data_IF_084343767581
#
_entry.id   IF_084343767581
#
_cell.length_a   1.000
_cell.length_b   1.000
_cell.length_c   1.000
_cell.angle_alpha   90.00
_cell.angle_beta   90.00
_cell.angle_gamma   90.00
#
_symmetry.space_group_name_H-M   'P 1'
#
loop_
_entity.id
_entity.type
_entity.pdbx_description
1 polymer ?
#
# COMPACT_ATOMS: atom_id res chain seq x y z
N UNK A 1 -3.53 -4.08 -9.55
CA UNK A 1 -5.13 -4.76 -10.05
C UNK A 1 -6.24 -4.78 -9.18
N UNK A 2 -6.21 -5.29 -7.77
CA UNK A 2 -6.95 -5.89 -7.00
C UNK A 2 -7.79 -4.42 -6.36
N UNK A 3 -6.80 -3.52 -6.32
CA UNK A 3 -7.00 -1.68 -5.72
C UNK A 3 -7.95 -1.32 -6.74
N UNK A 4 -7.73 -1.54 -8.25
CA UNK A 4 -8.81 -0.93 -9.04
C UNK A 4 -10.03 -1.46 -9.13
N UNK A 5 -10.45 -2.76 -8.90
CA UNK A 5 -11.34 -3.06 -8.78
C UNK A 5 -12.16 -2.69 -7.76
N UNK A 6 -11.61 -2.58 -6.85
CA UNK A 6 -12.37 -2.31 -5.08
C UNK A 6 -12.77 -0.59 -5.66
N UNK A 7 -11.96 -0.15 -6.21
CA UNK A 7 -11.85 1.54 -6.57
C UNK A 7 -12.86 1.90 -7.18
N UNK A 8 -13.15 0.86 -8.05
CA UNK A 8 -14.22 1.05 -8.93
C UNK A 8 -15.44 0.05 -8.44
N UNK A 9 -15.46 -0.76 -7.64
CA UNK A 9 -16.84 -0.85 -7.02
C UNK A 9 -17.37 -0.40 -6.12
N UNK A 10 -16.22 0.31 -5.03
CA UNK A 10 -16.94 1.49 -4.19
C UNK A 10 -17.38 2.58 -4.95
N UNK A 11 -16.83 2.91 -5.88
CA UNK A 11 -17.40 4.31 -6.69
C UNK A 11 -18.95 4.19 -7.32
N UNK A 12 -19.14 2.96 -8.04
CA UNK A 12 -20.16 2.33 -8.33
C UNK A 12 -21.39 2.23 -7.54
N UNK A 13 -21.29 1.60 -6.43
CA UNK A 13 -21.96 1.42 -4.62
C UNK A 13 -22.40 2.81 -4.38
N UNK A 14 -21.60 4.04 -4.23
CA UNK A 14 -21.70 5.44 -3.89
C UNK A 14 -22.56 6.07 -4.48
N UNK A 15 -22.51 5.63 -6.08
CA UNK A 15 -23.54 6.36 -6.47
C UNK A 15 -23.26 7.29 -7.16
N UNK A 16 -21.96 8.04 -7.83
CA UNK A 16 -21.51 8.96 -7.87
C UNK A 16 -20.32 9.31 -9.08
N UNK A 17 -19.86 9.98 -9.51
CA UNK A 17 -19.28 10.21 -10.72
C UNK A 17 -17.96 10.26 -10.20
N UNK A 18 -17.11 9.51 -11.20
CA UNK A 18 -15.64 9.42 -11.21
C UNK A 18 -14.87 10.78 -11.01
N UNK A 19 -14.96 11.50 -11.54
CA UNK A 19 -14.57 13.02 -11.40
C UNK A 19 -14.96 13.62 -10.37
N UNK A 20 -15.87 13.22 -9.44
CA UNK A 20 -16.18 13.63 -8.23
C UNK A 20 -14.88 13.33 -7.20
N UNK A 21 -14.31 11.88 -7.77
CA UNK A 21 -13.05 12.33 -6.65
C UNK A 21 -12.39 12.67 -6.71
N UNK A 22 -12.01 13.67 -5.90
CA UNK A 22 -10.54 14.01 -5.75
C UNK A 22 -9.30 14.04 -5.25
N UNK A 23 -9.26 13.14 -4.70
CA UNK A 23 -7.93 12.36 -4.26
C UNK A 23 -7.72 10.87 -3.74
N UNK A 24 -6.96 10.19 -3.77
CA UNK A 24 -7.09 9.00 -3.16
C UNK A 24 -5.85 8.38 -2.19
N UNK A 25 -6.30 7.86 -1.13
CA UNK A 25 -5.02 7.08 -0.29
C UNK A 25 -5.49 5.54 -0.35
N UNK A 26 -4.04 4.68 -0.75
CA UNK A 26 -4.56 3.33 -0.74
C UNK A 26 -3.46 2.81 0.44
N UNK A 27 -3.35 1.94 1.46
CA UNK A 27 -2.53 1.53 1.74
C UNK A 27 -1.75 -0.01 1.48
N UNK A 28 -0.50 0.33 1.37
CA UNK A 28 0.18 -1.00 0.43
C UNK A 28 1.67 -1.09 1.42
N UNK A 29 1.86 -2.10 1.68
CA UNK A 29 3.32 -2.22 2.67
C UNK A 29 4.28 -2.87 1.64
N UNK A 30 3.85 -4.19 1.00
CA UNK A 30 5.02 -5.20 0.53
C UNK A 30 5.47 -4.24 -1.33
N UNK A 31 5.69 -2.92 -1.25
CA UNK A 31 5.42 -2.07 -2.71
C UNK A 31 6.59 -2.68 -3.79
N UNK A 32 7.96 -3.51 -3.19
CA UNK A 32 8.68 -4.60 -3.87
C UNK A 32 7.88 -4.49 -4.93
N UNK A 33 8.74 -4.15 -6.84
CA UNK A 33 8.30 -5.47 -7.55
C UNK A 33 7.04 -4.43 -8.25
N UNK A 34 6.07 -3.83 -7.22
CA UNK A 34 4.79 -2.88 -8.05
C UNK A 34 5.13 -2.20 -9.29
N UNK A 35 6.22 -1.79 -9.67
CA UNK A 35 6.25 -0.51 -10.37
C UNK A 35 5.93 1.30 -9.67
N UNK A 36 6.14 2.19 -10.60
CA UNK A 36 5.79 3.31 -9.53
C UNK A 36 4.57 3.46 -9.17
N UNK A 37 4.30 4.26 -8.52
CA UNK A 37 3.31 4.38 -7.27
C UNK A 37 1.93 4.06 -7.77
N UNK A 38 2.05 2.82 -6.33
CA UNK A 38 0.44 1.90 -6.46
C UNK A 38 -0.26 1.98 -6.78
N UNK A 39 -0.66 3.11 -5.71
CA UNK A 39 -1.91 4.09 -5.43
C UNK A 39 -2.72 4.52 -6.69
N UNK A 40 -1.53 5.07 -7.73
CA UNK A 40 -1.65 6.17 -8.78
C UNK A 40 -2.32 4.69 -10.30
N UNK A 41 -1.86 3.65 -9.88
CA UNK A 41 -1.52 2.35 -10.87
C UNK A 41 -3.41 2.34 -10.80
N UNK A 42 -3.24 2.27 -8.99
CA UNK A 42 -4.86 1.35 -8.90
C UNK A 42 -5.94 2.61 -9.38
N UNK A 43 -5.99 3.55 -9.08
CA UNK A 43 -6.98 5.08 -9.85
C UNK A 43 -6.53 4.81 -10.77
N UNK A 44 -5.87 5.02 -11.85
CA UNK A 44 -6.01 5.31 -13.29
C UNK A 44 -6.63 3.62 -13.56
N UNK A 45 -5.98 2.65 -13.30
CA UNK A 45 -7.07 1.24 -13.42
C UNK A 45 -8.26 0.88 -13.57
N UNK A 46 -8.87 2.04 -12.73
CA UNK A 46 -10.27 1.88 -12.12
C UNK A 46 -10.90 2.77 -13.11
N UNK A 47 -9.94 3.91 -14.00
CA UNK A 47 -10.70 4.79 -14.88
C UNK A 47 -10.96 6.30 -14.04
N UNK A 48 -10.49 6.69 -12.87
CA UNK A 48 -10.81 7.73 -12.48
C UNK A 48 -9.68 8.94 -13.31
N UNK A 49 -9.87 10.42 -13.37
CA UNK A 49 -9.16 11.12 -14.52
C UNK A 49 -7.71 11.13 -13.90
N UNK A 50 -6.77 11.65 -14.57
CA UNK A 50 -5.50 11.79 -14.71
C UNK A 50 -5.58 13.11 -13.64
N UNK A 51 -6.51 14.04 -13.43
CA UNK A 51 -5.97 14.87 -11.87
C UNK A 51 -5.92 14.56 -11.20
N UNK A 52 -7.28 13.19 -10.79
CA UNK A 52 -6.74 12.72 -9.01
C UNK A 52 -5.54 12.70 -8.13
N UNK A 53 -4.96 13.07 -8.02
CA UNK A 53 -4.03 12.77 -6.88
C UNK A 53 -3.67 11.63 -5.58
N UNK A 54 -2.97 10.94 -5.84
CA UNK A 54 -2.68 10.02 -5.16
C UNK A 54 -1.41 9.36 -4.72
N UNK A 55 -1.51 8.96 -3.18
CA UNK A 55 -0.55 8.48 -2.14
C UNK A 55 -0.42 7.05 -1.44
N UNK A 56 0.49 6.39 -1.89
CA UNK A 56 0.31 5.31 -1.44
C UNK A 56 1.36 5.59 0.20
N UNK A 57 0.35 4.73 1.55
CA UNK A 57 0.51 4.94 2.56
C UNK A 57 0.95 3.47 3.36
N UNK A 58 2.22 3.33 4.08
CA UNK A 58 2.72 2.48 4.48
C UNK A 58 2.82 2.17 6.39
N UNK A 59 2.04 2.16 7.05
CA UNK A 59 1.93 1.89 8.38
C UNK A 59 1.60 0.33 8.67
N UNK A 60 2.35 -0.95 8.40
CA UNK A 60 2.20 -2.31 8.72
C UNK A 60 0.74 -2.35 8.16
N UNK A 61 0.42 -3.41 9.06
CA UNK A 61 -0.77 -4.40 9.13
C UNK A 61 -2.03 -2.95 9.11
N UNK A 62 -1.81 -1.41 9.75
CA UNK A 62 -2.69 -0.65 9.85
C UNK A 62 -2.66 0.21 8.75
N UNK A 63 -1.95 -0.10 7.62
CA UNK A 63 -1.52 0.90 6.75
C UNK A 63 -2.85 1.31 5.95
N UNK A 64 -4.32 0.27 5.30
CA UNK A 64 -5.24 0.56 5.22
C UNK A 64 -6.08 1.69 5.68
N UNK A 65 -6.00 1.20 7.25
CA UNK A 65 -7.26 2.50 8.01
C UNK A 65 -6.46 3.80 8.91
N UNK A 66 -4.64 3.68 8.41
CA UNK A 66 -4.43 5.19 8.43
C UNK A 66 -4.58 6.11 6.97
N UNK A 67 -4.66 5.22 5.64
CA UNK A 67 -5.53 5.85 4.69
C UNK A 67 -6.29 6.19 5.06
N UNK A 68 -7.55 5.54 5.46
CA UNK A 68 -8.90 6.15 5.72
C UNK A 68 -8.72 7.68 6.93
N UNK A 69 -7.77 7.31 7.99
CA UNK A 69 -7.51 8.28 9.06
C UNK A 69 -7.18 9.52 8.59
N UNK A 70 -6.33 9.52 7.00
CA UNK A 70 -5.43 10.51 6.75
C UNK A 70 -6.74 11.31 5.99
N UNK A 71 -7.26 10.28 4.61
CA UNK A 71 -8.25 11.00 3.81
C UNK A 71 -9.77 11.63 5.15
N UNK A 72 -9.74 11.43 5.85
CA UNK A 72 -11.06 11.71 6.89
C UNK A 72 -10.19 13.33 7.29
N UNK A 73 -9.36 13.39 8.25
CA UNK A 73 -8.47 14.71 8.23
C UNK A 73 -8.76 15.57 7.01
N UNK A 74 -7.97 15.27 6.08
CA UNK A 74 -8.29 16.31 4.48
C UNK A 74 -9.55 16.88 4.37
N UNK A 75 -10.61 16.00 5.06
CA UNK A 75 -12.26 16.16 4.18
C UNK A 75 -12.08 16.91 5.79
N UNK A 76 -11.57 16.84 6.93
CA UNK A 76 -12.12 17.66 8.08
C UNK A 76 -11.57 19.09 8.12
N UNK A 77 -10.23 19.24 7.28
CA UNK A 77 -9.55 20.27 7.25
C UNK A 77 -10.07 21.52 5.84
N UNK A 78 -11.49 20.50 4.78
CA UNK A 78 -11.96 21.41 3.84
C UNK A 78 -11.05 21.38 2.59
N UNK A 79 -9.94 20.64 2.60
CA UNK A 79 -9.06 20.76 1.85
C UNK A 79 -9.82 19.43 0.51
N UNK A 80 -10.36 19.05 0.81
CA UNK A 80 -11.32 18.09 -0.15
C UNK A 80 -13.07 18.01 0.29
N UNK A 81 -13.31 17.60 -0.82
CA UNK A 81 -15.03 17.10 -0.71
C UNK A 81 -15.35 15.61 -0.65
N UNK A 82 -14.67 15.10 -1.27
CA UNK A 82 -14.72 13.41 -1.32
C UNK A 82 -13.39 12.86 -2.76
N UNK A 83 -13.23 12.30 -1.03
CA UNK A 83 -11.78 11.37 -1.49
C UNK A 83 -12.40 9.37 -1.34
N UNK A 84 -11.53 8.71 -1.97
CA UNK A 84 -11.38 7.32 -1.99
C UNK A 84 -10.37 6.68 -1.06
N UNK A 85 -10.64 6.33 -0.35
CA UNK A 85 -9.72 5.71 1.05
C UNK A 85 -9.78 3.94 1.04
N UNK A 86 -8.43 3.04 1.42
CA UNK A 86 -8.38 1.97 1.88
C UNK A 86 -7.16 1.43 1.94
N UNK A 87 -7.11 0.01 1.14
CA UNK A 87 -5.80 -0.51 1.32
C UNK A 87 -5.50 -1.83 0.11
N UNK A 88 -5.03 -2.08 -0.29
CA UNK A 88 -4.50 -3.53 -1.71
C UNK A 88 -3.13 -4.14 -1.01
N UNK A 89 -3.25 -5.52 -1.35
CA UNK A 89 -1.52 -5.78 -1.03
C UNK A 89 -1.76 -7.14 -2.05
N UNK A 90 -1.03 -7.85 -2.47
CA UNK A 90 -0.72 -9.00 -3.32
C UNK A 90 0.74 -9.52 -2.61
N UNK A 91 -0.01 -10.22 -1.59
CA UNK A 91 1.62 -11.32 -0.93
C UNK A 91 2.14 -12.37 -2.06
N UNK A 92 1.43 -12.92 -2.64
CA UNK A 92 1.45 -14.06 -3.68
C UNK A 92 2.40 -13.26 -5.04
N UNK A 93 2.41 -11.90 -4.55
CA UNK A 93 3.38 -11.28 -5.88
C UNK A 93 4.57 -11.00 -5.67
N UNK A 94 4.72 -10.70 -4.19
CA UNK A 94 5.86 -10.05 -2.90
C UNK A 94 7.58 -10.92 -3.94
N UNK A 95 8.30 -10.18 -4.43
CA UNK A 95 9.42 -10.71 -5.08
C UNK A 95 10.65 -10.92 -3.79
N UNK A 96 11.82 -11.86 -3.96
CA UNK A 96 13.01 -11.37 -3.11
C UNK A 96 13.94 -10.47 -3.68
N UNK A 97 14.37 -10.29 -3.07
CA UNK A 97 15.59 -9.15 -3.22
C UNK A 97 17.53 -9.89 -2.97
N UNK A 98 18.28 -8.73 -3.38
CA UNK A 98 19.47 -8.82 -3.49
C UNK A 98 20.23 -7.45 -3.24
N UNK A 99 21.07 -7.52 -2.85
CA UNK A 99 21.87 -5.92 -2.14
C UNK A 99 22.41 -5.45 -3.52
N UNK A 100 22.27 -4.18 -3.59
CA UNK A 100 23.22 -4.07 -4.99
C UNK A 100 24.53 -3.69 -4.42
N UNK A 101 25.57 -4.06 -5.44
CA UNK A 101 26.80 -3.83 -4.94
C UNK A 101 27.64 -5.45 -5.81
N UNK A 102 28.97 -5.59 -5.21
CA UNK A 102 29.65 -6.53 -5.67
C UNK A 102 29.26 -7.69 -4.61
N UNK A 103 29.05 -9.38 -5.52
CA UNK A 103 28.67 -10.47 -4.74
C UNK A 103 29.67 -10.70 -4.14
N UNK A 104 29.75 -11.43 -2.66
CA UNK A 104 30.83 -11.41 -2.16
C UNK A 104 31.26 -13.12 -1.94
N UNK A 105 32.53 -13.31 -1.87
CA UNK A 105 32.80 -14.96 -2.21
C UNK A 105 32.54 -15.63 -0.96
N UNK A 106 31.64 -16.69 -1.47
CA UNK A 106 31.20 -17.39 -0.19
C UNK A 106 29.76 -17.29 -0.77
N UNK A 107 29.39 -16.68 -1.82
CA UNK A 107 27.83 -16.47 -1.93
C UNK A 107 26.78 -15.45 -1.56
N UNK A 108 25.52 -15.96 -2.15
CA UNK A 108 25.05 -14.03 -1.73
C UNK A 108 23.54 -14.90 -1.43
N UNK A 109 22.76 -14.53 0.02
CA UNK A 109 21.43 -14.89 0.29
C UNK A 109 20.18 -13.49 -0.76
N UNK A 110 19.37 -14.40 -1.00
CA UNK A 110 18.10 -13.57 -1.62
C UNK A 110 17.30 -13.69 -0.43
N UNK A 111 17.17 -12.34 -0.09
CA UNK A 111 16.02 -12.47 1.01
C UNK A 111 14.62 -12.07 0.68
N UNK A 112 13.72 -13.29 1.53
CA UNK A 112 11.97 -13.06 1.10
C UNK A 112 11.57 -11.41 1.54
N UNK A 113 10.91 -10.66 1.32
CA UNK A 113 10.87 -9.36 1.08
C UNK A 113 9.18 -9.36 2.15
N UNK A 114 8.43 -10.71 1.65
CA UNK A 114 7.68 -10.70 3.02
C UNK A 114 8.02 -10.75 4.55
N UNK A 115 8.89 -11.77 4.29
CA UNK A 115 9.50 -11.83 5.95
C UNK A 115 10.05 -10.91 6.43
N UNK A 116 10.91 -10.22 5.24
CA UNK A 116 12.44 -9.45 5.72
C UNK A 116 11.51 -7.89 5.69
N UNK A 117 10.30 -7.41 5.19
CA UNK A 117 9.88 -5.78 5.11
C UNK A 117 8.24 -6.21 6.05
N UNK A 118 8.15 -6.97 6.13
CA UNK A 118 6.10 -7.32 6.32
C UNK A 118 6.04 -8.32 7.80
N UNK A 119 7.11 -9.15 8.00
CA UNK A 119 6.84 -9.97 9.16
C UNK A 119 8.20 -9.87 10.13
N UNK A 120 9.44 -9.53 10.14
CA UNK A 120 10.08 -9.50 11.24
C UNK A 120 10.18 -8.12 11.78
N UNK A 121 10.63 -8.23 13.80
CA UNK A 121 10.56 -7.17 14.14
C UNK A 121 12.31 -6.72 13.82
N UNK A 122 11.89 -5.32 13.40
CA UNK A 122 13.66 -4.93 13.14
C UNK A 122 14.47 -4.75 14.92
N UNK A 123 13.88 -4.85 15.71
CA UNK A 123 14.61 -4.44 17.10
C UNK A 123 14.97 -5.56 17.71
N UNK A 124 14.08 -6.94 17.98
CA UNK A 124 14.10 -7.93 18.82
C UNK A 124 14.83 -9.16 17.35
N UNK A 125 15.00 -8.87 15.89
CA UNK A 125 15.53 -9.73 14.81
C UNK A 125 14.49 -11.18 14.93
N UNK A 126 13.41 -11.32 15.58
CA UNK A 126 12.31 -12.29 15.63
C UNK A 126 11.03 -12.30 14.29
N UNK A 127 10.36 -12.85 14.18
CA UNK A 127 9.64 -12.99 13.41
C UNK A 127 7.98 -12.33 14.59
N UNK A 128 7.17 -11.54 13.88
CA UNK A 128 5.73 -10.91 14.45
C UNK A 128 4.84 -11.99 15.68
N UNK A 129 5.00 -13.13 14.87
CA UNK A 129 4.44 -14.32 16.13
C UNK A 129 4.75 -14.32 17.28
N UNK A 130 6.30 -14.61 17.07
CA UNK A 130 7.27 -14.78 18.84
C UNK A 130 7.20 -13.21 19.46
N UNK A 131 7.35 -12.09 18.99
CA UNK A 131 6.86 -11.10 19.80
C UNK A 131 6.04 -11.04 20.67
N UNK A 132 4.46 -11.11 20.11
CA UNK A 132 3.49 -11.69 20.83
C UNK A 132 3.92 -12.60 22.43
N UNK A 133 5.03 -13.17 22.68
CA UNK A 133 5.28 -14.28 23.62
C UNK A 133 6.13 -14.03 24.47
N UNK A 134 7.18 -12.66 23.98
CA UNK A 134 8.16 -11.50 24.21
C UNK A 134 7.95 -10.76 25.63
N UNK A 135 6.56 -10.26 25.67
CA UNK A 135 6.24 -9.14 26.44
C UNK A 135 5.51 -10.08 27.96
#
# INVERSE_FOLDING_TARGET
KLGSIAIQGAIEKAGIPKEEVKEAYMGNVLQGGEGQAPTRQAVLGAGLPVSTPCTTINKVCASGMKAIMMASQSLMCGHQDVMVAGGMESMSNVPYVMNRGSTPYGGVKLEDLIVKDGLTDVYNKIHMVNVMFSG
#
